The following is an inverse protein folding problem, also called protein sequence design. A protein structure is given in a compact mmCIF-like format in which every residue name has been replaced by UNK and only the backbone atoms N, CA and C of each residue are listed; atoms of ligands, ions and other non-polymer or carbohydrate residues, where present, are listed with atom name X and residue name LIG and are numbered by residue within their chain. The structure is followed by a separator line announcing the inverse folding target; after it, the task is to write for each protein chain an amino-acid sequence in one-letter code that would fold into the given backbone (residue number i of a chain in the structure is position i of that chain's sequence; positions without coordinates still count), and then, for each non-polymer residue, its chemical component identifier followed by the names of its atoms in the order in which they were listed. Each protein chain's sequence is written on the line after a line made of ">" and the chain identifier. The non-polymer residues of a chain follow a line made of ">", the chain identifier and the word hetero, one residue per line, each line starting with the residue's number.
data_IF_726602395064
#
_entry.id   IF_726602395064
#
_cell.length_a   1.000
_cell.length_b   1.000
_cell.length_c   1.000
_cell.angle_alpha   90.00
_cell.angle_beta   90.00
_cell.angle_gamma   90.00
#
_symmetry.space_group_name_H-M   'P 1'
#
loop_
_entity.id
_entity.type
_entity.pdbx_description
1 polymer ?
#
# COMPACT_ATOMS: atom_id res chain seq x y z
N UNK A 1 6.26 -11.34 0.88
CA UNK A 1 5.33 -11.53 1.95
C UNK A 1 6.58 -10.74 3.04
N UNK A 2 5.73 -9.60 3.79
CA UNK A 2 6.61 -8.80 5.05
C UNK A 2 7.24 -9.70 5.41
N UNK A 3 8.31 -9.87 5.77
CA UNK A 3 9.10 -10.49 7.44
C UNK A 3 10.11 -9.76 8.16
N UNK A 4 10.30 -9.02 9.77
CA UNK A 4 11.16 -8.54 10.01
C UNK A 4 12.47 -8.82 9.93
N UNK A 5 12.60 -10.69 9.38
CA UNK A 5 13.88 -11.03 9.08
C UNK A 5 14.37 -10.57 8.18
N UNK A 6 13.83 -10.24 6.88
CA UNK A 6 14.29 -10.19 5.58
C UNK A 6 14.16 -8.87 5.49
N UNK A 7 13.56 -7.98 6.75
CA UNK A 7 13.71 -6.36 6.13
C UNK A 7 15.43 -6.30 7.13
N UNK A 8 15.52 -6.76 8.25
CA UNK A 8 16.78 -6.18 9.28
C UNK A 8 17.98 -7.10 8.20
N UNK A 9 17.72 -7.91 7.75
CA UNK A 9 19.23 -8.43 6.80
C UNK A 9 19.40 -8.00 5.52
N UNK A 10 18.63 -6.45 4.89
CA UNK A 10 18.72 -6.17 3.96
C UNK A 10 19.04 -4.63 4.46
N UNK A 11 18.04 -4.13 5.56
CA UNK A 11 18.87 -2.92 5.57
C UNK A 11 20.08 -2.90 7.00
N UNK A 12 20.50 -3.51 7.71
CA UNK A 12 21.53 -3.91 8.37
C UNK A 12 22.24 -5.36 8.72
N UNK A 13 23.01 -5.63 7.22
CA UNK A 13 22.97 -7.01 7.38
C UNK A 13 24.06 -7.55 8.10
N UNK A 14 24.82 -6.75 9.41
CA UNK A 14 26.04 -7.28 9.88
C UNK A 14 25.38 -7.01 11.41
N UNK A 15 24.12 -6.51 11.57
CA UNK A 15 23.90 -6.02 13.23
C UNK A 15 23.20 -7.62 13.61
N UNK A 16 23.39 -7.74 14.90
CA UNK A 16 23.05 -8.54 15.78
C UNK A 16 21.87 -8.41 16.43
N UNK A 17 20.55 -8.13 16.42
CA UNK A 17 19.63 -7.92 16.81
C UNK A 17 19.08 -8.87 18.09
N UNK A 18 19.20 -8.36 19.38
CA UNK A 18 18.53 -9.82 20.22
C UNK A 18 17.15 -9.66 20.24
N UNK A 19 16.60 -10.81 20.68
CA UNK A 19 15.32 -11.67 20.86
C UNK A 19 14.50 -10.73 21.13
N UNK A 20 14.78 -9.95 22.35
CA UNK A 20 13.51 -8.99 22.97
C UNK A 20 13.29 -7.90 21.76
N UNK A 21 14.52 -7.19 21.21
CA UNK A 21 14.15 -6.34 20.28
C UNK A 21 13.92 -6.96 19.32
N UNK A 22 13.90 -8.17 18.62
CA UNK A 22 13.14 -8.57 17.33
C UNK A 22 11.58 -8.91 17.56
N UNK A 23 11.64 -8.90 19.33
CA UNK A 23 10.38 -9.07 19.74
C UNK A 23 8.76 -8.18 19.63
N UNK A 24 9.87 -6.90 20.00
CA UNK A 24 9.22 -5.45 19.84
C UNK A 24 9.22 -4.94 18.27
N UNK A 25 9.82 -5.19 17.99
CA UNK A 25 9.81 -4.92 16.39
C UNK A 25 8.95 -5.60 15.15
N UNK A 26 8.32 -6.55 16.06
CA UNK A 26 7.52 -7.82 14.98
C UNK A 26 5.99 -6.65 15.61
N UNK A 27 6.35 -6.41 16.80
CA UNK A 27 5.06 -5.78 17.32
C UNK A 27 4.46 -4.66 16.67
N UNK A 28 5.43 -3.79 16.52
CA UNK A 28 5.59 -2.31 16.47
C UNK A 28 5.72 -2.13 14.56
N UNK A 29 5.96 -3.33 14.11
CA UNK A 29 5.21 -3.56 12.48
C UNK A 29 4.88 -4.03 12.37
N UNK A 30 3.69 -4.42 13.25
CA UNK A 30 2.79 -5.09 12.82
C UNK A 30 2.37 -6.47 11.56
N UNK A 31 4.23 -7.13 11.89
CA UNK A 31 4.64 -7.87 10.40
C UNK A 31 2.74 -9.52 10.84
N UNK A 32 2.48 -9.52 12.27
CA UNK A 32 1.32 -10.40 12.48
C UNK A 32 -0.13 -10.08 11.55
N UNK A 33 -0.31 -8.58 11.11
CA UNK A 33 -1.40 -8.23 11.27
C UNK A 33 -0.84 -8.20 9.31
N UNK A 34 0.10 -8.40 8.81
CA UNK A 34 0.49 -7.82 7.49
C UNK A 34 0.30 -9.46 6.81
N UNK A 35 0.98 -10.82 8.09
CA UNK A 35 1.24 -12.07 7.37
C UNK A 35 -0.46 -12.20 7.51
N UNK A 36 -1.36 -12.49 8.39
CA UNK A 36 -3.07 -12.90 8.33
C UNK A 36 -3.58 -12.14 7.30
N UNK A 37 -2.86 -10.92 6.66
CA UNK A 37 -3.98 -10.25 5.78
C UNK A 37 -3.65 -10.82 4.46
N UNK A 38 -2.17 -11.45 4.12
CA UNK A 38 -1.69 -12.02 3.02
C UNK A 38 -2.86 -13.64 3.19
N UNK A 39 -2.68 -13.99 4.05
CA UNK A 39 -3.24 -15.37 4.40
C UNK A 39 -4.51 -15.50 4.04
N UNK A 40 -5.56 -14.04 4.63
CA UNK A 40 -7.18 -14.34 4.40
C UNK A 40 -7.36 -13.78 2.28
N UNK A 41 -6.45 -13.27 1.95
CA UNK A 41 -6.92 -12.65 0.85
C UNK A 41 -5.70 -12.94 -0.40
N UNK A 42 -5.22 -14.56 -0.16
CA UNK A 42 -3.69 -14.82 -0.93
C UNK A 42 -4.04 -14.40 -2.80
N UNK A 43 -5.54 -14.67 -3.46
CA UNK A 43 -5.32 -14.31 -4.45
C UNK A 43 -5.46 -12.90 -4.99
N UNK A 44 -5.76 -12.07 -4.22
CA UNK A 44 -5.66 -10.51 -4.65
C UNK A 44 -4.96 -10.16 -4.86
N UNK A 45 -4.45 -9.22 -6.16
CA UNK A 45 -3.29 -8.91 -6.80
C UNK A 45 -3.53 -7.70 -7.51
N UNK A 46 -2.76 -6.84 -7.42
CA UNK A 46 -2.93 -5.50 -8.22
C UNK A 46 -3.66 -4.31 -7.68
N UNK A 47 -5.22 -4.04 -8.57
CA UNK A 47 -6.01 -3.07 -7.64
C UNK A 47 -6.52 -3.80 -6.79
N UNK A 48 -7.30 -5.16 -6.91
CA UNK A 48 -8.27 -6.00 -6.73
C UNK A 48 -7.31 -5.76 -4.70
N UNK A 49 -6.10 -5.94 -4.99
CA UNK A 49 -5.45 -5.87 -3.60
C UNK A 49 -5.64 -4.84 -3.06
N UNK A 50 -5.35 -3.48 -3.59
CA UNK A 50 -4.98 -2.04 -3.29
C UNK A 50 -6.68 -2.07 -2.86
N UNK A 51 -7.62 -2.74 -3.60
CA UNK A 51 -9.54 -2.32 -3.00
C UNK A 51 -9.39 -2.44 -1.68
N UNK A 52 -9.09 -3.99 -1.50
CA UNK A 52 -9.22 -4.69 -0.49
C UNK A 52 -8.34 -3.91 0.72
N UNK A 53 -7.22 -3.14 0.35
CA UNK A 53 -6.56 -2.51 1.88
C UNK A 53 -7.00 -1.35 2.02
N UNK A 54 -7.70 -0.90 0.49
CA UNK A 54 -8.65 0.65 1.55
C UNK A 54 -9.51 0.31 2.05
N UNK A 55 -10.52 -0.74 1.88
CA UNK A 55 -12.12 -1.31 2.44
C UNK A 55 -11.24 -1.56 4.13
N UNK A 56 -9.60 -2.44 3.65
CA UNK A 56 -9.69 -3.22 5.30
C UNK A 56 -9.07 -1.65 6.45
N UNK A 57 -8.72 -0.77 5.93
CA UNK A 57 -8.29 0.34 6.58
C UNK A 57 -9.70 0.95 6.77
N UNK A 58 -10.67 0.79 6.15
CA UNK A 58 -11.50 1.70 6.12
C UNK A 58 -11.53 2.96 5.46
N UNK A 59 -10.52 3.11 4.18
CA UNK A 59 -10.12 4.66 3.82
C UNK A 59 -11.24 5.20 3.08
N UNK A 60 -11.84 6.39 3.17
CA UNK A 60 -12.59 7.11 2.52
C UNK A 60 -11.65 8.25 1.72
N UNK A 61 -12.22 8.42 0.46
CA UNK A 61 -11.73 9.03 -0.28
C UNK A 61 -12.38 9.85 -1.01
N UNK A 62 -12.86 11.40 -0.57
CA UNK A 62 -13.68 12.70 -0.90
C UNK A 62 -13.12 13.26 -2.15
N UNK A 63 -14.18 13.34 -2.96
CA UNK A 63 -13.42 14.27 -4.80
C UNK A 63 -14.39 14.91 -5.00
N UNK A 64 -13.80 16.24 -5.10
CA UNK A 64 -14.92 16.76 -5.80
C UNK A 64 -15.55 16.25 -7.21
N UNK A 65 -16.73 17.13 -7.40
CA UNK A 65 -17.29 16.35 -8.34
C UNK A 65 -16.90 17.12 -9.63
N UNK A 66 -16.84 16.09 -10.79
CA UNK A 66 -16.10 16.51 -12.09
C UNK A 66 -14.29 16.16 -11.88
N UNK A 67 -13.96 16.13 -10.67
CA UNK A 67 -12.23 16.41 -10.50
C UNK A 67 -11.99 15.13 -11.40
N UNK A 68 -12.41 13.81 -11.57
CA UNK A 68 -11.72 12.50 -11.79
C UNK A 68 -12.11 12.72 -13.61
N UNK A 69 -13.09 13.95 -14.53
CA UNK A 69 -12.82 14.19 -15.88
C UNK A 69 -11.73 14.97 -16.12
N UNK A 70 -11.43 15.47 -15.30
CA UNK A 70 -10.17 16.03 -15.63
C UNK A 70 -8.64 15.09 -15.96
N UNK A 71 -8.38 13.79 -15.63
CA UNK A 71 -7.75 12.94 -15.91
C UNK A 71 -7.85 12.46 -17.33
N UNK A 72 -7.38 12.54 -18.15
CA UNK A 72 -7.46 12.14 -19.96
C UNK A 72 -7.39 10.29 -19.72
N UNK A 73 -8.26 9.85 -20.34
CA UNK A 73 -8.69 8.46 -20.39
C UNK A 73 -7.69 7.66 -21.34
N UNK A 74 -7.08 8.37 -22.26
CA UNK A 74 -6.28 8.16 -23.04
C UNK A 74 -4.88 8.75 -23.22
N UNK A 75 -3.98 8.12 -23.83
CA UNK A 75 -2.84 8.70 -23.74
C UNK A 75 -2.09 9.08 -22.84
N UNK A 76 -0.69 9.10 -22.63
CA UNK A 76 0.14 9.30 -21.63
C UNK A 76 -0.26 10.58 -20.43
N UNK A 77 0.18 10.68 -19.24
CA UNK A 77 -0.14 11.13 -18.31
C UNK A 77 0.99 11.35 -16.99
N UNK A 78 0.88 12.21 -16.25
CA UNK A 78 1.72 12.58 -15.24
C UNK A 78 0.88 13.20 -13.72
N UNK A 79 0.62 12.78 -12.89
CA UNK A 79 0.05 12.68 -11.65
C UNK A 79 0.94 13.48 -10.56
N UNK A 80 0.87 14.70 -10.44
CA UNK A 80 1.16 15.19 -9.40
C UNK A 80 0.91 15.42 -7.79
N UNK A 81 1.01 15.26 -6.71
CA UNK A 81 0.17 15.08 -5.49
C UNK A 81 1.56 15.29 -4.68
N UNK A 82 1.04 15.66 -3.29
CA UNK A 82 1.75 15.58 -2.24
C UNK A 82 1.30 14.18 -1.48
N UNK A 83 2.15 14.50 -0.31
CA UNK A 83 2.40 12.70 -0.15
C UNK A 83 2.47 12.67 1.51
N UNK A 84 1.97 13.56 1.91
CA UNK A 84 1.81 13.71 3.68
C UNK A 84 1.65 12.72 4.76
N UNK A 85 1.30 11.34 4.32
CA UNK A 85 1.10 10.20 5.21
C UNK A 85 1.25 9.35 4.56
N UNK A 86 2.34 8.95 3.51
CA UNK A 86 2.62 8.09 2.81
C UNK A 86 2.11 7.05 1.94
N UNK A 87 2.13 5.96 1.96
CA UNK A 87 1.92 4.84 0.81
C UNK A 87 0.50 4.96 1.04
N UNK A 88 -0.40 5.05 2.06
CA UNK A 88 -1.51 5.14 1.70
C UNK A 88 -2.37 5.79 0.90
N UNK A 89 -1.68 7.12 0.72
CA UNK A 89 -2.29 8.15 -0.05
C UNK A 89 -2.04 7.46 -1.52
N UNK A 90 -0.67 7.39 -1.63
CA UNK A 90 -0.66 6.40 -3.01
C UNK A 90 -2.14 5.09 -3.35
N UNK A 91 -1.93 4.64 -2.37
CA UNK A 91 -3.04 3.26 -2.48
C UNK A 91 -4.59 3.99 -3.04
N UNK A 92 -4.68 5.12 -1.91
CA UNK A 92 -6.10 5.40 -2.50
C UNK A 92 -6.01 6.59 -3.56
N UNK A 93 -5.18 7.10 -4.34
CA UNK A 93 -5.01 7.88 -5.57
C UNK A 93 -5.21 6.66 -6.82
N UNK A 94 -4.07 5.95 -6.63
CA UNK A 94 -4.68 4.54 -7.48
C UNK A 94 -5.61 3.71 -7.79
N UNK A 95 -6.45 3.75 -6.44
CA UNK A 95 -8.07 3.19 -6.53
C UNK A 95 -8.79 4.53 -7.38
N UNK A 96 -8.87 5.93 -6.77
CA UNK A 96 -9.25 7.02 -7.28
C UNK A 96 -9.16 6.92 -8.94
N UNK A 97 -7.75 7.00 -9.34
CA UNK A 97 -7.58 6.67 -10.75
C UNK A 97 -7.72 5.94 -11.43
N UNK A 98 -7.78 4.53 -10.96
CA UNK A 98 -7.92 2.90 -11.90
C UNK A 98 -9.82 3.09 -12.63
N UNK A 99 -10.40 4.04 -11.22
CA UNK A 99 -11.58 4.43 -12.09
C UNK A 99 -12.15 5.03 -13.54
N UNK A 100 -11.06 5.87 -13.31
CA UNK A 100 -11.05 6.67 -15.33
C UNK A 100 -10.30 5.51 -16.21
N UNK A 101 -8.47 4.87 -15.67
CA UNK A 101 -7.91 4.35 -15.95
C UNK A 101 -7.79 3.16 -15.57
N UNK A 102 -8.13 1.81 -16.09
CA UNK A 102 -7.77 0.53 -15.76
C UNK A 102 -6.25 0.36 -16.14
N UNK A 103 -5.88 0.82 -16.81
CA UNK A 103 -4.67 0.72 -17.62
C UNK A 103 -3.52 0.94 -16.76
N UNK A 104 -3.89 1.72 -15.59
CA UNK A 104 -2.55 2.18 -14.26
C UNK A 104 -2.11 0.66 -14.11
N UNK A 105 -0.68 0.79 -13.42
CA UNK A 105 0.79 0.07 -13.35
C UNK A 105 1.68 0.79 -11.84
N UNK A 106 1.59 -0.03 -11.27
CA UNK A 106 2.26 0.19 -10.34
C UNK A 106 3.83 -0.22 -9.97
#
# INVERSE_FOLDING_TARGET
>A
MFSLDSLLQDAFPHRNTPAWQRSLLRTLLFEKEFKQFAADYPHLKGLDLIEQVVDYFNLSCELVDGDLENIPSQGPVVLVANHPIGSLDGLVLLRAVAAVRPDVKV
#
